data_IF_303865949952
#
_entry.id   IF_303865949952
#
_cell.length_a   1.000
_cell.length_b   1.000
_cell.length_c   1.000
_cell.angle_alpha   90.00
_cell.angle_beta   90.00
_cell.angle_gamma   90.00
#
_symmetry.space_group_name_H-M   'P 1'
#
loop_
_entity.id
_entity.type
_entity.pdbx_description
1 polymer ?
#
# COMPACT_ATOMS: atom_id res chain seq x y z
N UNK A 1 -3.06 -2.97 47.27
CA UNK A 1 -2.98 -4.15 45.79
C UNK A 1 -4.49 -4.67 46.30
N UNK A 2 -5.98 -4.34 46.29
CA UNK A 2 -6.81 -5.15 46.78
C UNK A 2 -7.46 -6.15 46.14
N UNK A 3 -7.71 -6.95 46.63
CA UNK A 3 -8.94 -7.96 46.12
C UNK A 3 -10.45 -7.09 45.97
N UNK A 4 -10.88 -6.89 45.15
CA UNK A 4 -12.48 -6.33 45.11
C UNK A 4 -13.62 -6.90 45.26
N UNK A 5 -13.18 -8.57 44.90
CA UNK A 5 -14.58 -9.02 45.02
C UNK A 5 -14.05 -10.81 45.45
N UNK A 6 -14.46 -11.57 46.03
CA UNK A 6 -13.83 -12.99 46.35
C UNK A 6 -15.20 -13.94 45.65
N UNK A 7 -15.19 -14.90 45.14
CA UNK A 7 -15.95 -15.67 44.80
C UNK A 7 -15.75 -17.33 44.61
N UNK A 8 -16.64 -17.98 45.68
CA UNK A 8 -16.41 -19.31 45.85
C UNK A 8 -17.85 -19.72 44.60
N UNK A 9 -17.56 -20.91 45.22
CA UNK A 9 -18.28 -22.11 44.49
C UNK A 9 -17.87 -22.50 43.09
N UNK A 10 -16.62 -22.11 42.89
CA UNK A 10 -15.93 -23.09 41.68
C UNK A 10 -16.55 -21.81 40.27
N UNK A 11 -16.51 -20.78 40.69
CA UNK A 11 -17.37 -19.67 39.36
C UNK A 11 -16.22 -19.95 38.33
N UNK A 12 -14.82 -19.92 38.19
CA UNK A 12 -14.13 -20.05 37.56
C UNK A 12 -13.88 -21.30 36.85
N UNK A 13 -13.92 -22.44 37.38
CA UNK A 13 -13.87 -23.91 36.73
C UNK A 13 -14.77 -24.92 36.91
N UNK A 14 -14.67 -25.69 35.90
CA UNK A 14 -15.45 -27.27 36.07
C UNK A 14 -15.38 -27.78 37.56
N UNK A 15 -16.77 -28.25 38.05
CA UNK A 15 -16.58 -28.92 39.31
C UNK A 15 -14.73 -30.00 39.39
N UNK A 16 -13.99 -29.97 40.44
CA UNK A 16 -12.96 -30.62 40.28
C UNK A 16 -13.43 -31.50 40.93
N UNK A 17 -12.89 -32.86 40.54
CA UNK A 17 -12.97 -34.64 41.20
C UNK A 17 -12.30 -34.43 41.87
N UNK A 18 -12.50 -35.24 43.45
CA UNK A 18 -11.82 -35.04 44.39
C UNK A 18 -10.60 -36.05 44.56
N UNK A 19 -10.15 -36.50 43.58
CA UNK A 19 -8.47 -37.21 43.46
C UNK A 19 -8.05 -36.23 42.72
N UNK A 20 -8.02 -35.33 41.73
CA UNK A 20 -7.44 -34.61 40.68
C UNK A 20 -6.90 -32.92 41.64
N UNK A 21 -7.62 -33.01 42.78
CA UNK A 21 -7.24 -31.74 43.50
C UNK A 21 -6.93 -31.34 44.86
N UNK A 22 -6.19 -30.95 45.23
CA UNK A 22 -5.02 -31.11 46.62
C UNK A 22 -5.83 -29.68 47.61
N UNK A 23 -6.65 -29.38 48.51
CA UNK A 23 -7.14 -28.24 49.13
C UNK A 23 -6.09 -28.32 50.34
N UNK A 24 -4.93 -27.01 50.16
CA UNK A 24 -4.47 -26.78 50.63
C UNK A 24 -4.52 -26.14 51.91
N UNK A 25 -5.46 -25.15 52.24
CA UNK A 25 -6.03 -24.15 52.95
C UNK A 25 -7.64 -24.19 53.01
N UNK A 26 -8.32 -24.36 54.50
CA UNK A 26 -10.13 -24.47 54.83
C UNK A 26 -10.13 -23.15 55.77
N UNK A 27 -11.44 -22.40 55.55
CA UNK A 27 -11.77 -21.45 56.50
C UNK A 27 -11.10 -20.04 56.43
N UNK A 28 -10.75 -19.85 55.32
CA UNK A 28 -9.74 -18.74 55.55
C UNK A 28 -10.21 -17.27 55.54
N UNK A 29 -9.66 -16.80 56.43
CA UNK A 29 -10.96 -15.71 57.43
C UNK A 29 -9.30 -14.41 56.76
N UNK A 30 -9.70 -13.44 56.25
CA UNK A 30 -8.59 -12.11 56.21
C UNK A 30 -9.69 -11.12 56.56
N UNK A 31 -8.99 -10.08 57.29
CA UNK A 31 -9.10 -9.10 57.95
C UNK A 31 -9.11 -7.41 57.15
N UNK A 32 -8.45 -8.20 55.96
CA UNK A 32 -8.03 -7.43 54.55
C UNK A 32 -6.88 -6.54 54.60
N UNK A 33 -5.76 -6.34 55.50
CA UNK A 33 -4.09 -5.88 55.77
C UNK A 33 -3.30 -6.49 55.35
N UNK A 34 -3.91 -7.94 55.23
CA UNK A 34 -2.63 -8.56 54.99
C UNK A 34 -2.09 -8.78 53.93
N UNK A 35 -0.62 -8.75 53.05
CA UNK A 35 0.33 -8.85 52.22
C UNK A 35 0.36 -10.32 51.62
N UNK A 36 0.30 -11.53 52.17
CA UNK A 36 -0.01 -12.56 51.75
C UNK A 36 -1.01 -13.54 52.61
N UNK A 37 -1.94 -14.60 51.62
CA UNK A 37 -2.87 -15.24 51.87
C UNK A 37 -2.33 -16.13 53.42
N UNK A 38 -1.12 -16.79 53.61
CA UNK A 38 -1.02 -17.26 54.13
C UNK A 38 -0.66 -16.79 55.89
N UNK A 39 -0.51 -15.25 55.42
CA UNK A 39 -1.05 -14.22 56.70
C UNK A 39 -2.39 -14.34 57.58
N UNK A 40 -3.36 -14.86 56.91
CA UNK A 40 -4.67 -15.24 57.05
C UNK A 40 -5.15 -15.85 58.25
N UNK A 41 -6.25 -15.99 58.66
CA UNK A 41 -6.68 -16.82 60.01
C UNK A 41 -7.27 -18.53 59.14
N UNK A 42 -6.88 -19.12 58.94
CA UNK A 42 -7.26 -20.39 58.63
C UNK A 42 -7.32 -22.14 59.65
N UNK A 43 -8.09 -22.84 58.72
CA UNK A 43 -7.98 -24.71 59.74
C UNK A 43 -6.24 -24.95 60.06
N UNK A 44 -5.57 -24.55 58.92
CA UNK A 44 -3.83 -25.32 58.92
C UNK A 44 -4.19 -25.74 57.68
N UNK A 45 -2.67 -26.17 57.58
CA UNK A 45 -1.76 -26.97 55.71
C UNK A 45 -2.89 -28.11 55.94
N UNK A 46 -3.22 -28.21 54.63
CA UNK A 46 -3.93 -29.55 54.35
C UNK A 46 -5.29 -30.08 55.20
N UNK A 47 -5.54 -29.30 56.75
CA UNK A 47 -6.39 -29.86 57.32
C UNK A 47 -7.99 -28.99 56.63
N UNK A 48 -8.88 -29.95 56.02
CA UNK A 48 -9.87 -29.01 55.17
C UNK A 48 -10.83 -30.08 55.41
N UNK A 49 -12.25 -29.61 55.18
CA UNK A 49 -13.48 -30.41 54.62
C UNK A 49 -14.31 -30.17 53.03
N UNK A 50 -13.05 -29.16 52.68
CA UNK A 50 -13.33 -29.04 51.12
C UNK A 50 -13.80 -29.96 50.32
N UNK A 51 -15.63 -29.88 49.60
CA UNK A 51 -15.20 -30.44 48.58
C UNK A 51 -15.09 -29.78 47.04
N UNK A 52 -15.53 -31.00 46.18
CA UNK A 52 -15.18 -30.13 44.73
C UNK A 52 -15.45 -28.81 44.37
N UNK A 53 -16.81 -27.90 44.83
CA UNK A 53 -17.14 -27.09 44.59
C UNK A 53 -16.78 -26.13 45.48
N UNK A 54 -16.19 -26.19 46.30
CA UNK A 54 -15.52 -25.25 47.92
C UNK A 54 -14.29 -24.39 47.04
N UNK A 55 -14.28 -24.24 46.12
CA UNK A 55 -12.73 -23.80 45.43
C UNK A 55 -13.48 -22.21 45.27
N UNK A 56 -12.44 -21.18 46.06
CA UNK A 56 -12.54 -19.74 46.10
C UNK A 56 -11.33 -19.27 44.45
N UNK A 57 -11.74 -18.22 44.16
CA UNK A 57 -11.43 -17.40 43.19
C UNK A 57 -11.57 -15.91 43.72
N UNK A 58 -9.88 -14.85 43.80
CA UNK A 58 -10.05 -13.86 43.99
C UNK A 58 -9.94 -12.78 42.40
N UNK A 59 -10.64 -11.83 42.53
CA UNK A 59 -10.37 -10.81 41.30
C UNK A 59 -9.60 -9.85 42.12
N UNK A 60 -8.52 -9.43 41.72
CA UNK A 60 -7.42 -8.27 41.86
C UNK A 60 -7.85 -6.98 40.84
N UNK A 61 -8.35 -5.97 42.06
CA UNK A 61 -8.55 -4.26 41.16
C UNK A 61 -6.70 -4.05 41.41
N UNK A 62 -6.14 -3.79 40.55
CA UNK A 62 -4.89 -2.94 40.36
C UNK A 62 -5.12 -1.40 40.52
N UNK A 63 -4.46 -0.60 41.29
CA UNK A 63 -4.72 0.85 41.18
C UNK A 63 -4.00 1.54 40.15
N UNK A 64 -4.30 2.52 39.31
CA UNK A 64 -3.72 3.16 38.44
C UNK A 64 -2.95 2.86 37.17
N UNK A 65 -3.04 2.60 36.48
CA UNK A 65 -2.97 2.63 35.08
C UNK A 65 -4.02 3.80 34.36
N UNK A 66 -3.55 4.54 33.74
CA UNK A 66 -4.37 5.14 32.97
C UNK A 66 -4.98 4.28 31.82
N UNK A 67 -6.11 4.35 31.89
CA UNK A 67 -7.29 3.29 30.42
C UNK A 67 -5.73 3.53 29.54
N UNK A 68 -5.77 2.41 29.28
CA UNK A 68 -4.68 2.18 27.72
C UNK A 68 -5.40 3.07 26.91
N UNK A 69 -4.58 3.44 25.67
CA UNK A 69 -5.14 4.00 24.68
C UNK A 69 -6.51 3.78 24.01
N UNK A 70 -6.94 2.32 24.21
CA UNK A 70 -8.36 1.70 23.36
C UNK A 70 -9.55 1.58 24.32
N UNK A 71 -9.16 2.46 25.97
CA UNK A 71 -10.45 2.33 26.77
C UNK A 71 -10.77 3.88 27.40
N UNK A 72 -11.74 3.94 27.46
CA UNK A 72 -12.55 4.79 28.07
C UNK A 72 -12.39 5.29 29.31
N UNK A 73 -12.18 6.27 30.20
CA UNK A 73 -12.39 6.64 31.44
C UNK A 73 -13.42 7.59 32.24
N UNK A 74 -14.12 6.36 32.84
CA UNK A 74 -15.50 7.35 33.39
C UNK A 74 -15.07 8.90 33.99
N UNK A 75 -15.52 9.90 34.05
CA UNK A 75 -15.47 10.70 34.42
C UNK A 75 -15.12 11.33 36.60
N UNK A 76 -16.12 10.11 37.03
CA UNK A 76 -16.07 9.78 38.55
C UNK A 76 -16.22 8.62 38.88
N UNK A 77 -14.69 7.95 38.12
CA UNK A 77 -14.15 6.25 38.98
C UNK A 77 -12.82 6.25 38.49
N UNK A 78 -12.39 4.92 39.04
CA UNK A 78 -11.31 4.15 37.84
C UNK A 78 -11.55 3.19 37.16
N UNK A 79 -12.69 3.68 36.99
CA UNK A 79 -13.61 2.69 35.50
C UNK A 79 -13.36 2.81 34.73
N UNK A 80 -12.67 1.51 33.53
CA UNK A 80 -12.02 1.75 32.09
C UNK A 80 -13.35 0.73 31.40
N UNK A 81 -13.90 1.38 30.32
CA UNK A 81 -14.80 0.60 29.69
C UNK A 81 -13.89 0.40 28.63
N UNK A 82 -14.15 -0.62 27.54
CA UNK A 82 -13.92 -0.63 25.93
C UNK A 82 -14.41 0.14 24.98
N UNK A 83 -14.08 1.26 24.19
CA UNK A 83 -14.42 2.14 23.39
C UNK A 83 -15.98 2.07 22.81
N UNK A 84 -16.14 0.74 22.65
CA UNK A 84 -17.41 0.14 21.84
C UNK A 84 -18.68 0.31 22.76
N UNK A 85 -18.27 0.19 23.97
CA UNK A 85 -19.46 0.86 25.51
C UNK A 85 -19.62 2.10 25.53
N UNK A 86 -19.20 2.97 24.64
CA UNK A 86 -19.22 4.61 25.36
C UNK A 86 -20.60 5.22 24.24
N UNK A 87 -21.82 5.34 24.47
CA UNK A 87 -22.69 6.08 23.65
C UNK A 87 -23.61 4.97 23.45
N UNK A 88 -23.44 3.42 23.97
CA UNK A 88 -24.36 2.45 23.34
C UNK A 88 -25.66 2.54 24.09
N UNK A 89 -26.16 3.43 24.89
CA UNK A 89 -27.23 3.42 25.33
C UNK A 89 -27.58 2.63 26.44
N UNK A 90 -26.73 2.04 26.77
CA UNK A 90 -26.11 1.48 28.42
C UNK A 90 -25.41 2.46 29.45
N UNK A 91 -26.13 2.40 30.89
CA UNK A 91 -25.19 2.67 31.66
C UNK A 91 -23.76 1.64 32.20
N UNK A 92 -22.94 1.71 31.80
CA UNK A 92 -22.02 0.90 32.09
C UNK A 92 -20.97 1.43 32.81
N UNK A 93 -20.82 2.96 32.98
CA UNK A 93 -19.91 3.75 33.79
C UNK A 93 -20.74 3.97 35.36
N UNK A 94 -20.41 3.85 36.36
CA UNK A 94 -21.20 4.17 37.39
C UNK A 94 -21.86 5.39 37.58
N UNK A 95 -21.72 6.00 37.00
CA UNK A 95 -21.87 8.09 36.91
C UNK A 95 -22.34 8.22 35.75
N UNK A 96 -22.60 7.07 34.42
CA UNK A 96 -23.28 7.48 33.31
C UNK A 96 -22.35 8.67 32.32
N UNK A 97 -21.15 8.67 32.95
CA UNK A 97 -20.16 9.61 31.62
C UNK A 97 -19.85 8.60 30.58
N UNK A 98 -20.38 7.24 30.21
CA UNK A 98 -20.64 6.68 28.68
C UNK A 98 -21.43 7.61 27.88
N UNK A 99 -22.80 7.91 28.89
CA UNK A 99 -23.78 8.46 27.91
C UNK A 99 -24.07 9.92 28.03
N UNK A 100 -23.24 10.29 28.35
CA UNK A 100 -23.07 12.15 28.24
C UNK A 100 -23.46 12.77 27.10
N UNK A 101 -23.89 13.25 27.11
CA UNK A 101 -25.14 14.00 26.16
C UNK A 101 -23.71 14.62 25.01
N UNK A 102 -22.89 15.64 26.25
CA UNK A 102 -21.42 15.91 25.09
C UNK A 102 -20.51 15.76 24.40
N UNK A 103 -20.82 14.14 24.54
CA UNK A 103 -19.70 13.28 23.48
C UNK A 103 -20.56 12.37 22.82
N UNK A 104 -21.70 11.95 23.36
CA UNK A 104 -22.62 11.07 22.67
C UNK A 104 -23.59 11.95 21.65
N UNK A 105 -23.92 13.34 21.93
CA UNK A 105 -25.01 14.11 20.89
C UNK A 105 -24.27 14.08 19.57
N UNK A 106 -24.60 14.00 18.73
CA UNK A 106 -24.43 13.91 17.16
C UNK A 106 -24.23 15.04 17.42
N UNK A 107 -25.17 16.22 17.45
CA UNK A 107 -25.38 17.42 17.58
C UNK A 107 -24.45 18.21 18.25
N UNK A 108 -23.80 18.27 19.22
CA UNK A 108 -23.10 18.66 19.85
C UNK A 108 -21.00 17.76 19.77
N UNK A 109 -21.45 16.97 19.34
CA UNK A 109 -20.08 16.27 19.05
C UNK A 109 -20.14 15.61 17.54
N UNK A 110 -19.97 16.01 16.26
CA UNK A 110 -20.10 15.37 15.24
C UNK A 110 -19.16 14.77 14.87
N UNK A 111 -19.15 13.46 13.65
CA UNK A 111 -17.78 12.94 13.58
C UNK A 111 -17.08 13.87 12.67
N UNK A 112 -15.76 14.04 13.20
CA UNK A 112 -14.74 14.63 12.23
C UNK A 112 -13.97 13.86 11.68
N UNK A 113 -13.23 14.52 10.44
CA UNK A 113 -12.01 13.49 9.77
C UNK A 113 -11.10 14.79 9.74
N UNK A 114 -9.85 14.19 9.94
CA UNK A 114 -8.90 14.75 9.70
C UNK A 114 -7.59 13.94 9.02
N UNK A 115 -6.72 14.62 8.34
CA UNK A 115 -5.14 13.84 8.01
C UNK A 115 -3.74 14.28 8.44
N UNK A 116 -3.32 13.43 9.31
CA UNK A 116 -2.59 13.70 9.96
C UNK A 116 -1.10 12.99 9.74
N UNK A 117 0.13 13.68 10.02
CA UNK A 117 1.77 13.29 9.33
C UNK A 117 1.77 13.47 8.03
N UNK A 118 0.97 13.66 7.21
CA UNK A 118 1.35 14.05 5.61
C UNK A 118 2.28 15.40 5.35
N UNK A 119 2.76 15.39 4.22
CA UNK A 119 3.54 16.59 3.64
C UNK A 119 2.60 17.93 2.77
N UNK A 120 1.67 17.11 3.14
CA UNK A 120 0.75 18.52 2.69
C UNK A 120 -0.92 18.41 3.02
N UNK A 121 -1.98 19.27 3.16
CA UNK A 121 -3.20 19.22 3.70
C UNK A 121 -3.98 18.24 2.80
N UNK A 122 -3.39 17.34 1.86
CA UNK A 122 -4.05 16.18 0.98
C UNK A 122 -3.84 14.99 1.04
N UNK A 123 -2.48 14.89 1.62
CA UNK A 123 -2.07 13.32 2.48
C UNK A 123 -2.13 13.29 3.73
N UNK A 124 -2.34 11.81 4.14
CA UNK A 124 -1.92 11.58 5.74
C UNK A 124 -2.58 10.23 5.91
N UNK A 125 -2.57 10.13 7.38
CA UNK A 125 -3.32 9.00 7.87
C UNK A 125 -4.42 9.72 8.67
N UNK A 126 -5.24 8.71 7.81
CA UNK A 126 -7.08 9.15 8.19
C UNK A 126 -7.00 8.69 9.62
N UNK A 127 -7.43 9.89 10.49
CA UNK A 127 -8.03 9.74 11.77
C UNK A 127 -9.44 10.40 11.97
N UNK A 128 -10.69 9.32 12.32
CA UNK A 128 -12.29 10.02 13.06
C UNK A 128 -12.04 10.40 14.19
N UNK A 129 -12.81 11.31 14.76
CA UNK A 129 -13.52 11.66 15.63
C UNK A 129 -14.79 11.25 15.89
N UNK A 130 -15.07 9.99 16.17
CA UNK A 130 -16.32 9.53 16.97
C UNK A 130 -16.41 9.53 18.46
N UNK A 131 -17.81 9.99 18.56
CA UNK A 131 -18.12 10.13 20.32
C UNK A 131 -17.16 11.36 21.28
N UNK A 132 -16.73 11.96 20.09
CA UNK A 132 -15.60 13.38 20.25
C UNK A 132 -14.08 12.91 20.70
N UNK A 133 -14.05 11.36 20.37
CA UNK A 133 -12.54 10.83 20.66
C UNK A 133 -11.80 10.81 19.12
N UNK A 134 -10.48 10.77 19.26
CA UNK A 134 -9.89 10.76 18.02
C UNK A 134 -9.17 9.42 18.07
N UNK A 135 -9.10 8.46 17.36
CA UNK A 135 -9.10 7.15 16.54
C UNK A 135 -8.47 7.39 15.33
N UNK A 136 -7.80 5.85 14.52
CA UNK A 136 -7.29 5.50 13.52
C UNK A 136 -8.29 4.89 12.56
N UNK A 137 -7.83 4.79 11.50
CA UNK A 137 -8.92 3.32 10.63
C UNK A 137 -7.80 2.17 10.45
N UNK A 138 -7.96 0.99 10.61
CA UNK A 138 -7.13 0.10 9.55
C UNK A 138 -7.54 -0.06 8.51
N UNK A 139 -5.97 -0.17 7.50
CA UNK A 139 -6.03 -0.54 6.33
C UNK A 139 -6.78 -2.44 5.60
N UNK A 140 -7.39 -3.12 6.36
CA UNK A 140 -7.52 -4.13 6.28
C UNK A 140 -9.27 -3.76 5.83
N UNK A 141 -8.93 -4.40 4.27
CA UNK A 141 -10.04 -4.29 2.97
C UNK A 141 -10.32 -2.57 2.88
N UNK A 142 -9.91 -2.05 3.19
CA UNK A 142 -10.11 -0.10 3.28
C UNK A 142 -9.94 -0.10 1.41
N UNK A 143 -10.61 0.12 0.73
CA UNK A 143 -10.82 0.22 -0.60
C UNK A 143 -10.86 1.65 -1.04
N UNK A 144 -10.45 1.75 -2.03
CA UNK A 144 -10.34 3.42 -3.11
C UNK A 144 -11.48 4.19 -3.17
N UNK A 145 -12.37 3.23 -2.93
CA UNK A 145 -13.89 4.32 -2.71
C UNK A 145 -13.95 4.66 -1.62
N UNK A 146 -13.56 4.01 -0.22
CA UNK A 146 -13.78 4.44 1.29
C UNK A 146 -12.97 5.78 1.21
N UNK A 147 -11.54 5.69 0.38
CA UNK A 147 -10.87 6.80 0.42
C UNK A 147 -11.23 7.80 -0.40
N UNK A 148 -12.13 7.95 -1.60
CA UNK A 148 -12.97 8.71 -2.28
C UNK A 148 -13.73 9.68 -1.08
N UNK A 149 -14.53 8.72 -0.45
CA UNK A 149 -15.69 8.84 0.77
C UNK A 149 -14.84 9.93 1.92
N UNK A 150 -13.86 9.35 2.60
CA UNK A 150 -12.95 10.59 3.45
C UNK A 150 -12.67 11.48 2.74
N UNK A 151 -12.62 11.68 1.18
CA UNK A 151 -11.67 13.10 0.64
C UNK A 151 -12.91 13.27 0.25
N UNK A 152 -14.00 13.30 0.07
CA UNK A 152 -15.20 13.93 -0.27
C UNK A 152 -15.54 14.96 1.00
N UNK A 153 -15.29 14.30 2.30
CA UNK A 153 -16.01 14.55 3.84
C UNK A 153 -14.91 15.72 3.66
N UNK A 154 -13.80 15.23 3.63
CA UNK A 154 -12.67 16.64 3.38
C UNK A 154 -12.81 17.80 2.45
N UNK A 155 -13.60 17.91 1.51
CA UNK A 155 -13.86 19.02 0.32
C UNK A 155 -13.17 18.38 -0.96
N UNK A 156 -12.51 17.72 -1.12
CA UNK A 156 -11.86 17.29 -2.38
C UNK A 156 -12.65 16.35 -2.95
N UNK A 157 -12.72 16.93 -4.41
CA UNK A 157 -13.63 16.49 -5.52
C UNK A 157 -13.00 15.14 -6.72
N UNK A 158 -11.51 15.07 -6.30
CA UNK A 158 -10.63 14.57 -6.95
C UNK A 158 -10.28 13.00 -6.99
N UNK A 159 -9.67 12.03 -7.22
CA UNK A 159 -9.19 10.62 -6.73
C UNK A 159 -8.55 10.91 -6.10
N UNK A 160 -8.95 9.35 -4.90
CA UNK A 160 -8.20 9.39 -4.06
C UNK A 160 -7.69 7.77 -4.11
N UNK A 161 -5.52 8.08 -3.27
CA UNK A 161 -5.90 6.96 -3.19
C UNK A 161 -4.81 6.27 -1.81
N UNK A 162 -5.27 5.11 -1.27
CA UNK A 162 -5.18 4.32 -0.26
C UNK A 162 -3.40 4.30 -0.26
N UNK A 163 -3.28 4.78 1.20
CA UNK A 163 -1.77 4.14 1.64
C UNK A 163 -1.94 3.46 2.93
N UNK A 164 -1.60 1.85 2.72
CA UNK A 164 -1.70 1.08 3.88
C UNK A 164 0.02 0.90 4.69
N UNK A 165 -0.34 -0.04 5.53
CA UNK A 165 1.10 -0.63 6.33
C UNK A 165 1.27 0.55 6.89
N UNK A 166 0.52 1.55 7.25
CA UNK A 166 1.45 2.52 8.74
C UNK A 166 2.05 3.74 7.80
N UNK A 167 1.71 4.20 6.46
CA UNK A 167 2.94 4.80 5.71
C UNK A 167 3.12 6.01 6.03
N UNK A 168 2.10 6.77 6.72
CA UNK A 168 2.78 8.13 7.44
C UNK A 168 2.60 7.97 8.96
N UNK A 169 3.39 6.74 9.47
CA UNK A 169 3.17 6.30 10.68
C UNK A 169 2.25 6.01 11.48
N UNK A 170 2.45 5.25 12.45
CA UNK A 170 1.76 4.56 13.47
C UNK A 170 0.64 6.26 14.07
N UNK A 171 -0.58 5.51 14.71
CA UNK A 171 -1.42 6.58 14.98
C UNK A 171 -0.91 6.48 16.16
N UNK A 172 -2.39 6.84 17.22
CA UNK A 172 -2.61 6.50 18.76
C UNK A 172 -3.78 6.58 19.07
N UNK A 173 -3.79 6.27 20.06
CA UNK A 173 -5.23 5.83 20.33
C UNK A 173 -7.03 4.76 20.13
N UNK A 174 -7.90 4.49 19.86
CA UNK A 174 -8.58 3.51 19.27
C UNK A 174 -8.15 3.65 17.76
N UNK A 175 -8.31 2.53 17.22
CA UNK A 175 -8.62 1.61 15.75
C UNK A 175 -10.41 1.64 15.69
N UNK A 176 -10.84 2.74 15.24
CA UNK A 176 -12.38 3.15 14.92
C UNK A 176 -13.05 1.95 14.50
N UNK A 177 -11.79 1.77 13.16
CA UNK A 177 -12.89 1.12 11.87
C UNK A 177 -12.11 -0.32 11.27
N UNK A 178 -12.61 -1.26 11.12
CA UNK A 178 -11.56 -2.09 10.50
C UNK A 178 -12.60 -2.56 9.27
N UNK A 179 -12.05 -3.44 7.92
CA UNK A 179 -12.76 -3.89 7.04
C UNK A 179 -13.99 -2.93 6.57
N UNK A 180 -13.35 -2.12 6.02
CA UNK A 180 -14.17 -1.02 5.29
C UNK A 180 -14.45 -0.98 4.11
N UNK A 181 -15.10 -1.13 4.06
CA UNK A 181 -15.72 -1.44 2.32
C UNK A 181 -16.80 -0.67 1.90
N UNK A 182 -16.44 0.33 1.06
CA UNK A 182 -17.21 1.62 0.27
C UNK A 182 -18.01 1.42 -0.95
N UNK A 183 -18.87 1.70 -1.45
CA UNK A 183 -19.44 1.94 -2.96
C UNK A 183 -18.74 3.00 -4.03
N UNK A 184 -18.30 3.93 -3.22
CA UNK A 184 -17.72 5.55 -3.32
C UNK A 184 -18.91 6.23 -3.73
N UNK A 185 -20.42 6.09 -3.43
CA UNK A 185 -21.63 6.92 -3.22
C UNK A 185 -22.04 7.20 -2.09
N UNK A 186 -21.57 6.70 -0.88
CA UNK A 186 -21.85 7.03 0.56
C UNK A 186 -21.44 8.71 0.93
N UNK A 187 -22.16 9.49 1.96
CA UNK A 187 -22.17 10.26 2.36
C UNK A 187 -20.37 10.55 3.21
N UNK A 188 -20.33 9.42 3.96
CA UNK A 188 -19.70 9.74 5.32
C UNK A 188 -19.02 7.70 5.71
N UNK A 189 -18.34 7.80 6.23
CA UNK A 189 -17.08 6.37 6.19
C UNK A 189 -18.73 5.61 6.79
N UNK A 190 -19.20 5.98 8.16
CA UNK A 190 -20.03 5.10 8.64
C UNK A 190 -21.84 4.10 8.08
N UNK A 191 -21.59 4.59 6.71
CA UNK A 191 -22.48 4.02 6.05
C UNK A 191 -21.61 3.13 5.31
N UNK A 192 -20.70 2.79 4.60
CA UNK A 192 -20.10 1.35 4.56
C UNK A 192 -20.52 0.66 5.04
N UNK A 193 -20.00 -0.51 4.20
CA UNK A 193 -19.80 -1.92 5.33
C UNK A 193 -18.11 -1.36 6.02
N UNK A 194 -18.39 -2.14 7.07
CA UNK A 194 -17.20 -2.07 7.84
C UNK A 194 -17.58 -3.14 9.59
N UNK A 195 -17.25 -3.30 10.42
CA UNK A 195 -17.35 -4.19 11.79
C UNK A 195 -17.35 -2.92 12.63
N UNK A 196 -18.08 -3.39 14.14
CA UNK A 196 -18.51 -2.53 14.87
C UNK A 196 -17.72 -1.36 15.10
N UNK A 197 -17.75 -0.31 15.45
CA UNK A 197 -16.77 0.60 16.37
C UNK A 197 -16.00 0.26 17.09
N UNK A 198 -15.01 0.39 17.05
CA UNK A 198 -13.79 -0.28 17.98
C UNK A 198 -13.61 -1.78 18.00
N UNK A 199 -14.76 -2.64 17.62
CA UNK A 199 -14.08 -3.93 16.76
C UNK A 199 -12.81 -4.47 15.63
N UNK A 200 -11.87 -5.11 16.14
CA UNK A 200 -10.83 -4.89 15.12
C UNK A 200 -9.53 -5.74 15.38
N UNK A 201 -9.17 -6.60 14.75
CA UNK A 201 -7.90 -6.92 15.00
C UNK A 201 -6.54 -6.41 14.50
N UNK A 202 -6.59 -4.99 14.46
CA UNK A 202 -5.33 -4.45 14.02
C UNK A 202 -4.83 -4.00 14.90
N UNK A 203 -3.16 -3.44 14.91
CA UNK A 203 -2.02 -2.50 15.23
C UNK A 203 -2.22 -1.11 14.75
N UNK A 204 -1.54 0.08 15.35
CA UNK A 204 -1.08 0.61 14.66
C UNK A 204 0.00 0.80 13.81
N UNK A 205 0.65 -0.26 13.06
CA UNK A 205 1.18 -0.44 12.22
C UNK A 205 0.46 -0.73 10.45
N UNK A 206 -0.79 -0.64 11.57
CA UNK A 206 -2.25 -1.06 10.10
C UNK A 206 -2.99 0.18 9.80
N UNK A 207 -2.28 1.59 10.53
CA UNK A 207 -3.25 2.51 10.18
C UNK A 207 -3.17 2.54 8.44
N UNK A 208 -4.68 3.07 8.44
CA UNK A 208 -4.83 3.77 6.78
C UNK A 208 -4.36 5.20 6.78
N UNK A 209 -3.58 5.43 5.69
CA UNK A 209 -3.95 6.56 5.36
C UNK A 209 -4.44 7.09 3.55
N UNK A 210 -4.71 8.24 3.40
CA UNK A 210 -5.19 8.36 1.97
C UNK A 210 -4.37 9.64 1.43
N UNK A 211 -4.12 10.17 0.51
CA UNK A 211 -3.89 10.99 -0.70
C UNK A 211 -5.05 11.52 -1.66
N UNK A 212 -5.67 12.82 -1.09
CA UNK A 212 -6.69 13.54 -1.59
C UNK A 212 -6.65 14.41 -2.64
N UNK A 213 -6.81 14.55 -4.33
CA UNK A 213 -7.11 15.17 -5.01
C UNK A 213 -7.97 15.73 -5.39
N UNK A 214 -7.74 16.89 -6.30
CA UNK A 214 -9.05 17.58 -6.66
C UNK A 214 -9.25 17.16 -8.12
N UNK A 215 -8.02 16.27 -8.88
CA UNK A 215 -8.40 16.11 -10.13
C UNK A 215 -9.33 15.35 -10.40
N UNK A 216 -10.53 15.18 -10.78
CA UNK A 216 -11.31 13.91 -11.00
C UNK A 216 -10.35 12.89 -12.30
N UNK A 217 -10.64 11.85 -11.29
CA UNK A 217 -10.71 10.52 -12.40
C UNK A 217 -12.10 10.71 -12.74
N UNK A 218 -11.57 10.57 -14.68
CA UNK A 218 -12.80 10.49 -15.35
C UNK A 218 -12.99 8.66 -15.12
N UNK A 219 -13.73 8.49 -14.16
CA UNK A 219 -14.42 6.97 -14.01
C UNK A 219 -15.16 6.47 -15.68
N UNK A 220 -14.21 5.56 -16.53
CA UNK A 220 -14.98 4.95 -17.06
C UNK A 220 -15.91 3.83 -16.45
N UNK A 221 -16.68 4.40 -16.55
CA UNK A 221 -18.07 3.09 -15.71
C UNK A 221 -18.49 2.79 -17.44
N UNK A 222 -18.49 1.67 -17.25
CA UNK A 222 -19.00 0.53 -18.88
C UNK A 222 -20.63 0.95 -18.80
N UNK A 223 -20.91 1.79 -19.83
CA UNK A 223 -22.52 1.75 -19.92
C UNK A 223 -22.91 2.57 -21.58
N UNK A 224 -22.96 1.08 -22.72
CA UNK A 224 -22.92 1.32 -24.14
C UNK A 224 -24.01 2.86 -24.32
N UNK A 225 -22.64 3.44 -24.57
CA UNK A 225 -23.32 4.74 -25.91
C UNK A 225 -22.53 4.44 -27.09
N UNK A 226 -22.87 4.40 -28.18
CA UNK A 226 -21.22 4.35 -28.95
C UNK A 226 -20.89 5.75 -29.18
N UNK A 227 -20.11 6.70 -28.96
CA UNK A 227 -19.33 7.78 -29.91
C UNK A 227 -18.54 7.77 -30.54
N UNK A 228 -18.03 8.64 -31.22
CA UNK A 228 -17.27 7.66 -32.89
C UNK A 228 -16.12 7.82 -32.49
N UNK A 229 -15.53 6.98 -33.37
CA UNK A 229 -14.07 6.42 -33.26
C UNK A 229 -13.08 7.46 -33.28
N UNK A 230 -12.59 7.82 -32.57
CA UNK A 230 -10.92 8.40 -32.45
C UNK A 230 -10.06 7.13 -33.19
N UNK A 231 -9.22 7.85 -34.42
CA UNK A 231 -8.45 6.45 -34.72
C UNK A 231 -7.64 5.83 -33.46
N UNK A 232 -7.90 4.14 -33.50
CA UNK A 232 -6.53 3.78 -32.62
C UNK A 232 -5.23 4.15 -32.87
N UNK A 233 -4.95 4.59 -32.16
CA UNK A 233 -3.48 4.93 -32.13
C UNK A 233 -2.63 4.00 -31.59
N UNK A 234 -3.56 2.82 -31.04
CA UNK A 234 -2.23 1.60 -30.13
C UNK A 234 -2.44 0.15 -31.10
N UNK A 235 -1.37 -0.37 -31.10
CA UNK A 235 -1.43 -1.51 -31.87
C UNK A 235 -2.13 -2.70 -31.21
N UNK A 236 -3.28 -3.36 -32.12
CA UNK A 236 -4.31 -4.15 -31.75
C UNK A 236 -3.33 -5.38 -30.51
N UNK A 237 -1.64 -5.55 -31.10
CA UNK A 237 -1.13 -7.00 -30.34
C UNK A 237 0.17 -5.93 -29.87
N UNK A 238 0.88 -5.94 -28.88
CA UNK A 238 1.81 -5.40 -28.42
C UNK A 238 2.41 -6.67 -27.17
N UNK A 239 4.08 -6.69 -27.21
CA UNK A 239 4.25 -7.62 -25.96
C UNK A 239 4.84 -8.85 -26.64
N UNK A 240 4.70 -9.32 -27.68
CA UNK A 240 4.77 -10.79 -27.96
C UNK A 240 5.93 -10.95 -28.48
N UNK A 241 6.55 -11.93 -28.39
CA UNK A 241 7.91 -12.47 -28.92
C UNK A 241 7.42 -13.64 -29.95
N UNK A 242 8.38 -14.19 -30.87
CA UNK A 242 8.18 -15.05 -31.93
C UNK A 242 8.23 -16.25 -31.02
N UNK A 243 8.19 -16.52 -30.04
CA UNK A 243 8.46 -18.12 -29.09
C UNK A 243 6.86 -18.38 -28.05
N UNK A 244 6.27 -17.23 -27.82
CA UNK A 244 5.74 -17.50 -26.85
C UNK A 244 5.54 -17.96 -25.26
N UNK A 245 7.34 -18.27 -25.24
CA UNK A 245 7.47 -19.23 -23.82
C UNK A 245 8.39 -18.20 -22.97
N UNK A 246 7.76 -17.64 -22.17
CA UNK A 246 8.84 -17.61 -21.08
C UNK A 246 8.80 -18.62 -20.80
N UNK A 247 10.17 -19.12 -20.63
CA UNK A 247 11.01 -19.66 -20.80
C UNK A 247 11.17 -19.92 -18.88
N UNK A 248 10.22 -20.49 -17.88
CA UNK A 248 10.41 -20.40 -16.63
C UNK A 248 11.72 -21.41 -16.03
N UNK A 249 12.69 -21.79 -17.03
CA UNK A 249 14.03 -22.13 -16.30
C UNK A 249 14.88 -22.29 -17.51
N UNK A 250 15.57 -20.98 -16.89
CA UNK A 250 17.14 -20.48 -17.60
C UNK A 250 17.93 -19.96 -16.22
N UNK A 251 18.79 -20.42 -15.89
CA UNK A 251 19.49 -20.19 -14.10
C UNK A 251 19.57 -18.62 -14.56
N UNK A 252 19.42 -18.02 -13.66
CA UNK A 252 19.33 -16.24 -13.22
C UNK A 252 21.10 -16.18 -13.36
N UNK A 253 21.90 -15.41 -13.97
CA UNK A 253 22.89 -14.84 -13.55
C UNK A 253 22.67 -13.47 -13.14
N UNK A 254 22.66 -13.18 -11.80
CA UNK A 254 22.37 -11.98 -11.26
C UNK A 254 24.05 -10.89 -11.65
N UNK A 255 23.79 -9.61 -11.82
CA UNK A 255 24.19 -8.65 -11.91
C UNK A 255 25.45 -7.95 -13.64
N UNK A 256 24.89 -6.73 -13.44
CA UNK A 256 25.51 -6.19 -14.38
C UNK A 256 27.12 -5.88 -14.67
N UNK A 257 27.77 -6.84 -14.01
CA UNK A 257 29.20 -7.75 -14.89
C UNK A 257 28.91 -8.70 -15.23
N UNK A 258 28.75 -9.10 -16.54
CA UNK A 258 28.40 -10.50 -17.18
C UNK A 258 26.89 -10.57 -17.48
N UNK A 259 26.57 -9.66 -18.24
CA UNK A 259 25.13 -9.98 -19.07
C UNK A 259 25.41 -11.23 -20.46
N UNK A 260 24.53 -11.76 -20.40
CA UNK A 260 24.62 -12.53 -21.83
C UNK A 260 23.99 -12.12 -23.17
N UNK A 261 24.46 -12.30 -23.94
CA UNK A 261 24.26 -11.90 -25.35
C UNK A 261 22.89 -12.39 -25.63
N UNK A 262 22.03 -11.43 -25.72
CA UNK A 262 20.27 -11.55 -26.59
C UNK A 262 21.00 -12.96 -27.79
N UNK A 263 19.54 -13.16 -27.86
CA UNK A 263 19.39 -14.05 -29.32
C UNK A 263 18.25 -13.05 -30.25
N UNK A 264 19.00 -12.77 -31.38
CA UNK A 264 18.37 -12.15 -33.00
C UNK A 264 16.67 -12.50 -32.44
N UNK A 265 15.87 -11.55 -32.24
CA UNK A 265 14.67 -11.20 -32.34
C UNK A 265 13.87 -11.40 -31.05
N UNK A 266 15.28 -11.91 -29.68
CA UNK A 266 14.47 -11.84 -28.27
C UNK A 266 13.57 -10.16 -27.63
N UNK A 267 14.49 -9.56 -28.05
CA UNK A 267 13.61 -8.21 -27.84
C UNK A 267 13.14 -6.95 -29.33
N UNK A 268 12.11 -7.35 -29.33
CA UNK A 268 11.67 -6.76 -30.77
C UNK A 268 11.11 -5.62 -31.05
N UNK A 269 10.69 -5.24 -29.99
CA UNK A 269 10.62 -3.79 -29.07
C UNK A 269 11.35 -2.53 -29.05
N UNK A 270 12.73 -3.37 -28.94
CA UNK A 270 13.88 -2.57 -28.89
C UNK A 270 14.45 -2.20 -29.85
N UNK A 271 14.80 -0.20 -29.72
CA UNK A 271 15.11 0.66 -30.56
C UNK A 271 16.45 1.05 -30.24
N UNK A 272 17.05 1.89 -31.31
CA UNK A 272 18.26 2.65 -30.64
C UNK A 272 18.34 4.22 -31.33
N UNK A 273 18.17 5.40 -30.82
CA UNK A 273 18.43 6.48 -31.13
C UNK A 273 19.84 6.27 -31.74
N UNK A 274 20.31 7.06 -32.92
CA UNK A 274 21.83 7.49 -32.91
C UNK A 274 21.50 9.12 -33.97
N UNK A 275 22.67 9.39 -33.18
CA UNK A 275 23.07 10.92 -34.00
C UNK A 275 24.07 11.11 -34.70
N UNK A 276 23.86 12.32 -35.86
CA UNK A 276 24.34 12.57 -36.55
C UNK A 276 25.93 12.78 -36.29
N UNK A 277 27.44 12.12 -36.22
CA UNK A 277 28.63 12.92 -35.94
C UNK A 277 29.38 13.30 -37.00
N UNK A 278 30.42 13.15 -36.77
CA UNK A 278 31.64 13.97 -38.00
C UNK A 278 31.89 12.77 -39.11
N UNK A 279 31.06 12.40 -39.53
CA UNK A 279 30.54 11.82 -41.03
C UNK A 279 29.94 10.21 -40.87
N UNK A 280 29.73 9.62 -39.62
CA UNK A 280 29.50 8.51 -38.65
C UNK A 280 28.00 8.67 -37.86
N UNK A 281 27.46 7.72 -38.21
CA UNK A 281 25.81 7.53 -36.81
C UNK A 281 26.75 7.40 -35.49
N UNK A 282 26.28 7.79 -34.73
CA UNK A 282 26.97 7.40 -33.59
C UNK A 282 25.72 6.92 -32.13
N UNK A 283 25.84 5.70 -31.78
CA UNK A 283 24.94 5.23 -30.83
C UNK A 283 24.91 6.43 -29.88
N UNK A 284 24.02 6.88 -29.10
CA UNK A 284 23.67 8.07 -28.31
C UNK A 284 22.70 7.01 -27.02
N UNK A 285 21.49 6.84 -27.49
CA UNK A 285 20.61 6.55 -26.34
C UNK A 285 19.78 5.02 -26.67
N UNK A 286 19.24 4.40 -25.94
CA UNK A 286 18.14 3.31 -26.39
C UNK A 286 16.89 4.13 -26.13
N UNK A 287 15.87 2.99 -26.82
CA UNK A 287 14.40 3.91 -27.51
C UNK A 287 13.69 2.38 -27.06
N UNK A 288 12.42 2.44 -26.89
CA UNK A 288 11.34 1.61 -26.94
C UNK A 288 10.36 1.73 -27.68
N UNK A 289 9.94 0.72 -28.63
CA UNK A 289 8.83 0.80 -29.82
C UNK A 289 7.10 0.38 -28.88
N UNK A 290 6.64 1.29 -28.79
CA UNK A 290 5.10 1.72 -28.77
C UNK A 290 3.83 1.58 -29.49
N UNK A 291 4.29 2.10 -30.83
CA UNK A 291 3.70 1.74 -31.91
C UNK A 291 4.28 1.87 -33.36
N UNK A 292 3.62 1.54 -34.33
CA UNK A 292 4.15 2.11 -35.83
C UNK A 292 4.83 3.31 -35.82
N UNK A 293 4.28 4.60 -34.94
CA UNK A 293 4.34 5.68 -35.17
C UNK A 293 5.15 6.31 -33.80
N UNK A 294 5.36 5.69 -32.89
CA UNK A 294 5.62 6.23 -31.76
C UNK A 294 6.49 5.27 -30.97
N UNK A 295 7.90 6.40 -30.47
CA UNK A 295 8.36 5.46 -29.69
C UNK A 295 8.90 6.33 -28.30
N UNK A 296 9.14 5.53 -27.16
CA UNK A 296 9.33 6.23 -26.01
C UNK A 296 10.79 6.37 -25.59
N UNK A 297 11.45 7.20 -25.04
CA UNK A 297 13.03 7.08 -24.81
C UNK A 297 12.98 8.44 -23.41
N UNK A 298 13.99 8.25 -22.67
CA UNK A 298 14.46 9.63 -21.63
C UNK A 298 14.47 10.48 -22.44
N UNK A 299 14.25 11.66 -21.44
CA UNK A 299 14.00 13.51 -22.30
C UNK A 299 15.37 13.88 -22.32
N UNK A 300 16.41 13.37 -21.22
CA UNK A 300 18.06 13.44 -21.12
C UNK A 300 18.40 13.59 -22.44
N UNK A 301 17.92 12.58 -23.12
CA UNK A 301 18.86 12.09 -24.49
C UNK A 301 18.13 13.15 -25.88
N UNK A 302 17.45 13.35 -25.68
CA UNK A 302 16.82 14.71 -26.77
C UNK A 302 17.17 15.98 -26.67
N UNK A 303 17.86 16.16 -25.60
CA UNK A 303 18.24 17.44 -24.86
C UNK A 303 20.14 17.59 -25.47
N UNK A 304 20.34 18.43 -26.81
CA UNK A 304 21.69 18.44 -26.73
C UNK A 304 21.88 18.85 -28.83
N UNK A 305 21.34 18.04 -28.99
CA UNK A 305 21.05 17.91 -30.68
C UNK A 305 19.85 18.50 -31.57
N UNK A 306 19.65 18.95 -32.58
CA UNK A 306 18.95 19.67 -33.40
C UNK A 306 17.92 18.28 -33.89
N UNK A 307 16.70 18.60 -33.88
CA UNK A 307 15.25 17.14 -34.43
C UNK A 307 15.91 16.69 -35.72
N UNK A 308 16.45 17.12 -36.62
CA UNK A 308 17.14 16.63 -37.93
C UNK A 308 18.46 15.94 -38.15
N UNK A 309 19.35 16.03 -36.63
CA UNK A 309 19.94 15.42 -36.28
C UNK A 309 19.62 13.72 -36.04
N UNK A 310 18.81 13.35 -35.18
CA UNK A 310 18.50 12.12 -34.54
C UNK A 310 17.68 10.83 -35.63
N UNK A 311 18.09 9.79 -36.00
CA UNK A 311 17.65 8.68 -36.49
C UNK A 311 17.15 7.87 -35.56
N UNK A 312 16.19 7.07 -35.36
CA UNK A 312 15.73 5.65 -34.87
C UNK A 312 15.90 4.52 -35.58
N UNK A 313 16.55 3.61 -34.91
CA UNK A 313 16.64 2.22 -35.87
C UNK A 313 16.13 1.42 -34.45
N UNK A 314 15.46 0.08 -35.61
CA UNK A 314 14.85 -0.69 -34.99
C UNK A 314 14.99 -1.93 -35.60
N UNK A 315 14.69 -3.28 -34.98
CA UNK A 315 15.17 -4.43 -35.68
C UNK A 315 16.36 -5.22 -35.77
N UNK A 316 17.45 -3.85 -35.18
CA UNK A 316 18.88 -3.86 -35.28
C UNK A 316 19.31 -4.93 -33.85
N UNK A 317 20.38 -6.12 -34.52
CA UNK A 317 20.92 -6.75 -33.14
C UNK A 317 22.42 -6.54 -32.86
N UNK A 318 23.33 -5.82 -34.09
CA UNK A 318 24.57 -6.37 -34.25
C UNK A 318 24.94 -4.09 -34.64
N UNK A 319 24.94 -3.49 -34.23
CA UNK A 319 25.02 -1.79 -33.94
C UNK A 319 26.11 -1.13 -35.74
N UNK A 320 26.99 -1.74 -35.43
CA UNK A 320 27.86 -2.18 -37.11
C UNK A 320 27.54 -2.67 -38.19
N UNK A 321 26.40 -3.42 -38.05
CA UNK A 321 26.57 -4.29 -39.32
C UNK A 321 25.05 -4.27 -39.53
N UNK A 322 24.61 -4.23 -40.67
CA UNK A 322 23.32 -4.27 -41.52
C UNK A 322 23.07 -5.76 -41.98
N UNK A 323 22.16 -6.27 -41.19
CA UNK A 323 21.48 -7.22 -41.09
C UNK A 323 20.68 -8.11 -42.19
N UNK A 324 20.08 -6.62 -42.56
CA UNK A 324 19.01 -6.48 -43.59
C UNK A 324 17.20 -6.42 -43.07
N UNK A 325 17.35 -6.22 -41.71
CA UNK A 325 16.32 -6.83 -40.44
C UNK A 325 15.75 -5.14 -39.93
N UNK A 326 16.81 -4.24 -39.93
CA UNK A 326 17.10 -2.99 -39.35
C UNK A 326 16.06 -1.70 -40.23
N UNK A 327 15.34 -0.98 -39.85
CA UNK A 327 14.54 -0.24 -39.98
C UNK A 327 14.87 1.01 -39.23
N UNK A 328 15.42 2.19 -39.97
CA UNK A 328 15.28 3.26 -39.65
C UNK A 328 14.43 4.52 -40.32
N UNK A 329 14.11 5.42 -39.34
CA UNK A 329 12.87 5.91 -38.92
C UNK A 329 13.63 7.50 -38.23
N UNK A 330 13.01 8.39 -39.42
CA UNK A 330 13.25 9.92 -39.08
C UNK A 330 12.64 10.60 -37.70
N UNK A 331 12.94 11.53 -37.22
CA UNK A 331 11.85 12.24 -35.98
C UNK A 331 11.05 12.65 -36.21
N UNK A 332 10.21 13.01 -36.23
CA UNK A 332 9.17 14.56 -37.12
C UNK A 332 8.99 15.25 -36.15
N UNK A 333 8.64 14.68 -34.84
CA UNK A 333 8.40 15.61 -33.57
C UNK A 333 8.57 14.92 -31.94
N UNK A 334 9.30 15.64 -31.38
CA UNK A 334 9.30 14.76 -29.49
C UNK A 334 8.62 15.69 -28.61
N UNK A 335 8.09 15.23 -27.50
CA UNK A 335 7.51 15.72 -26.42
C UNK A 335 8.08 15.20 -25.46
N UNK A 336 8.54 16.33 -24.96
CA UNK A 336 9.47 16.33 -23.54
C UNK A 336 8.41 16.52 -21.92
N UNK A 337 8.59 15.53 -21.52
CA UNK A 337 7.50 15.55 -19.95
C UNK A 337 7.52 17.05 -19.43
N UNK A 338 6.40 17.80 -19.48
CA UNK A 338 6.09 19.67 -19.12
C UNK A 338 7.43 19.62 -17.51
N UNK A 339 6.80 18.47 -16.94
CA UNK A 339 7.77 18.73 -15.30
C UNK A 339 9.35 18.59 -15.52
N UNK A 340 9.87 18.03 -16.82
CA UNK A 340 10.88 17.46 -16.67
C UNK A 340 12.18 18.60 -16.41
N UNK A 341 13.03 18.31 -15.25
CA UNK A 341 13.89 19.22 -15.00
C UNK A 341 15.24 18.72 -15.03
N UNK A 342 16.17 19.43 -16.06
CA UNK A 342 17.81 19.24 -16.01
C UNK A 342 18.18 19.25 -14.78
N UNK A 343 19.32 18.47 -13.96
CA UNK A 343 19.84 18.44 -12.80
C UNK A 343 19.89 17.32 -12.38
N UNK A 344 20.73 17.01 -10.93
CA UNK A 344 21.41 15.84 -10.38
C UNK A 344 20.30 14.85 -10.09
N UNK A 345 19.10 15.10 -9.99
CA UNK A 345 18.03 14.50 -9.87
C UNK A 345 16.79 13.90 -10.84
N UNK A 346 17.49 14.48 -11.90
CA UNK A 346 16.40 14.08 -13.10
C UNK A 346 15.04 13.41 -13.62
N UNK A 347 14.44 14.76 -12.23
CA UNK A 347 12.63 14.56 -12.01
C UNK A 347 11.86 14.31 -13.24
N UNK A 348 10.93 13.14 -13.66
CA UNK A 348 10.32 13.22 -14.87
C UNK A 348 11.10 13.12 -16.60
N UNK A 349 11.92 12.37 -16.41
CA UNK A 349 13.09 12.18 -17.38
C UNK A 349 12.13 11.02 -18.33
N UNK A 350 11.15 11.33 -19.22
CA UNK A 350 10.68 10.86 -20.11
C UNK A 350 10.30 11.55 -21.44
N UNK A 351 10.21 11.30 -22.55
CA UNK A 351 10.22 11.68 -23.82
C UNK A 351 9.29 10.87 -24.97
N UNK A 352 8.00 11.33 -25.46
CA UNK A 352 7.91 10.59 -26.52
C UNK A 352 7.90 11.10 -27.63
N UNK A 353 8.72 10.39 -28.98
CA UNK A 353 9.03 10.24 -30.17
C UNK A 353 7.99 10.16 -31.21
N UNK A 354 7.73 11.10 -31.98
CA UNK A 354 6.84 11.05 -33.59
C UNK A 354 7.73 10.35 -34.44
N UNK A 355 7.47 9.37 -35.01
CA UNK A 355 8.11 9.43 -36.54
C UNK A 355 7.84 9.82 -37.54
N UNK A 356 8.21 10.40 -38.23
CA UNK A 356 7.89 10.96 -39.79
C UNK A 356 7.32 9.70 -40.71
N UNK A 357 6.30 10.29 -40.99
CA UNK A 357 5.97 9.18 -42.38
C UNK A 357 5.12 7.95 -41.79
N UNK A 358 5.28 6.96 -42.12
CA UNK A 358 4.60 5.92 -42.24
C UNK A 358 5.06 5.21 -40.74
N UNK A 359 6.40 5.59 -40.62
CA UNK A 359 6.69 4.96 -39.19
C UNK A 359 7.44 3.57 -39.65
N UNK A 360 7.88 2.66 -38.18
CA UNK A 360 8.02 1.64 -38.48
C UNK A 360 6.88 0.37 -39.24
N UNK A 361 7.70 -0.50 -39.98
CA UNK A 361 6.43 -1.57 -40.14
C UNK A 361 6.60 -2.66 -39.00
N UNK A 362 5.51 -3.17 -38.09
CA UNK A 362 5.63 -4.23 -37.54
C UNK A 362 6.02 -5.22 -37.96
N UNK A 363 6.85 -6.15 -37.83
CA UNK A 363 7.08 -7.74 -38.26
C UNK A 363 8.01 -8.63 -36.86
N UNK A 364 8.72 -9.77 -37.51
CA UNK A 364 9.26 -10.30 -36.45
C UNK A 364 10.42 -9.84 -35.89
N UNK A 365 11.28 -8.93 -35.93
CA UNK A 365 12.10 -8.26 -35.58
C UNK A 365 11.74 -6.82 -34.86
N UNK A 366 11.04 -6.62 -35.29
CA UNK A 366 10.39 -4.82 -34.66
C UNK A 366 8.62 -5.00 -34.70
N UNK A 367 8.63 -4.85 -33.09
CA UNK A 367 7.02 -5.17 -32.49
C UNK A 367 7.23 -3.76 -31.32
N UNK A 368 6.00 -3.74 -31.30
CA UNK A 368 5.47 -2.64 -29.89
C UNK A 368 5.66 -3.32 -28.55
N UNK A 369 6.63 -2.90 -27.59
CA UNK A 369 5.80 -3.68 -26.34
C UNK A 369 4.36 -2.59 -26.03
N UNK A 370 3.82 -3.64 -24.71
CA UNK A 370 2.69 -3.06 -24.37
C UNK A 370 3.37 -2.03 -22.93
N UNK A 371 2.43 -1.26 -22.99
CA UNK A 371 2.36 -0.04 -22.18
C UNK A 371 1.57 -0.85 -20.75
N UNK A 372 2.40 -0.66 -19.43
CA UNK A 372 1.75 -0.79 -18.25
C UNK A 372 -0.04 -0.06 -18.23
N UNK A 373 -0.91 -0.99 -17.84
CA UNK A 373 -2.10 -0.42 -17.55
C UNK A 373 -2.07 1.08 -16.50
N UNK A 374 -2.29 2.07 -15.94
CA UNK A 374 -2.62 3.26 -15.06
C UNK A 374 -1.99 3.06 -13.59
N UNK A 375 -2.52 1.49 -13.46
CA UNK A 375 -2.70 1.31 -12.17
C UNK A 375 -1.45 0.01 -11.47
N UNK A 376 -0.90 -0.70 -12.54
CA UNK A 376 -0.01 -1.19 -12.80
C UNK A 376 1.44 -1.16 -11.42
N UNK A 377 1.39 -1.47 -10.14
CA UNK A 377 2.30 -1.26 -9.41
C UNK A 377 2.89 -2.57 -9.21
N UNK A 378 4.32 -2.65 -10.15
CA UNK A 378 4.98 -3.55 -9.86
C UNK A 378 5.73 -3.85 -8.45
N UNK A 379 5.95 -5.18 -7.82
CA UNK A 379 6.23 -5.71 -6.63
C UNK A 379 7.72 -5.58 -6.24
N UNK A 380 7.96 -5.29 -5.14
CA UNK A 380 9.73 -4.97 -5.30
C UNK A 380 10.41 -6.12 -5.35
N UNK A 381 10.02 -7.09 -5.73
CA UNK A 381 10.34 -8.54 -6.26
C UNK A 381 9.68 -9.27 -7.63
N UNK A 382 9.49 -8.36 -8.38
CA UNK A 382 9.10 -8.66 -9.81
C UNK A 382 10.55 -8.84 -10.57
N UNK A 383 10.67 -9.79 -11.36
CA UNK A 383 11.79 -10.04 -12.31
C UNK A 383 11.82 -9.26 -13.40
N UNK A 384 12.33 -7.93 -13.53
CA UNK A 384 12.35 -6.80 -14.86
C UNK A 384 13.52 -7.57 -15.70
N UNK A 385 13.37 -7.35 -16.79
CA UNK A 385 15.00 -7.22 -18.14
C UNK A 385 14.88 -6.11 -18.60
N UNK A 386 16.09 -5.64 -17.98
CA UNK A 386 16.94 -4.75 -18.85
C UNK A 386 17.59 -4.95 -20.20
N UNK A 387 17.32 -4.26 -21.54
CA UNK A 387 18.11 -4.85 -22.78
C UNK A 387 18.44 -3.39 -22.97
N UNK A 388 19.78 -3.52 -23.84
CA UNK A 388 20.92 -2.19 -24.53
C UNK A 388 21.75 -2.70 -25.02
N UNK A 389 22.90 -1.80 -25.67
CA UNK A 389 23.90 -1.69 -26.47
C UNK A 389 24.61 -0.93 -25.79
N UNK A 390 24.68 -0.72 -24.39
CA UNK A 390 25.30 0.16 -23.22
C UNK A 390 26.64 -0.81 -22.93
N UNK A 391 27.93 0.29 -22.11
CA UNK A 391 28.93 -0.42 -21.89
C UNK A 391 29.14 -1.37 -20.78
N UNK A 392 29.75 -2.65 -21.18
CA UNK A 392 29.87 -3.54 -20.23
C UNK A 392 30.59 -3.37 -19.56
N UNK A 393 31.26 -2.59 -18.80
CA UNK A 393 32.56 -1.65 -18.05
C UNK A 393 32.29 -0.77 -17.82
N UNK A 394 32.49 -0.27 -16.47
CA UNK A 394 32.58 1.59 -15.84
C UNK A 394 33.76 2.02 -16.95
N UNK A 395 33.29 2.84 -17.67
CA UNK A 395 34.39 3.99 -17.74
C UNK A 395 34.56 3.61 -19.65
N UNK A 396 34.11 2.75 -20.08
CA UNK A 396 34.59 2.52 -21.59
C UNK A 396 33.08 2.81 -22.76
N UNK A 397 33.91 2.96 -23.74
CA UNK A 397 32.50 3.07 -24.83
C UNK A 397 31.40 1.81 -24.61
N UNK A 398 30.49 2.06 -25.68
CA UNK A 398 29.58 1.05 -25.70
C UNK A 398 30.12 -0.21 -25.98
N UNK A 399 29.04 -1.48 -25.81
CA UNK A 399 29.21 -2.44 -26.69
C UNK A 399 28.36 -2.31 -28.27
N UNK A 400 28.67 -3.75 -29.22
CA UNK A 400 28.33 -3.55 -30.55
C UNK A 400 26.54 -4.69 -30.22
N UNK A 401 27.04 -5.29 -29.69
CA UNK A 401 25.67 -6.62 -29.97
C UNK A 401 25.12 -6.55 -28.68
N UNK A 402 23.83 -6.65 -28.73
CA UNK A 402 22.62 -6.58 -27.45
C UNK A 402 22.93 -7.52 -26.42
N UNK A 403 23.09 -6.96 -25.13
CA UNK A 403 22.66 -7.68 -23.86
C UNK A 403 21.37 -7.55 -23.08
N UNK A 404 21.26 -8.71 -22.18
CA UNK A 404 20.25 -8.45 -21.73
C UNK A 404 20.59 -8.72 -19.68
N UNK A 405 19.87 -7.95 -19.17
CA UNK A 405 19.67 -8.08 -17.24
C UNK A 405 19.02 -8.40 -16.69
N UNK A 406 18.67 -9.26 -16.08
CA UNK A 406 17.24 -10.02 -15.10
C UNK A 406 17.74 -9.09 -14.06
N UNK A 407 16.93 -8.00 -13.22
CA UNK A 407 17.53 -7.04 -12.23
C UNK A 407 16.40 -7.04 -11.28
N UNK A 408 16.46 -7.79 -10.12
CA UNK A 408 16.11 -7.58 -8.93
C UNK A 408 16.83 -6.35 -8.26
N UNK A 409 15.69 -5.32 -7.92
CA UNK A 409 15.98 -4.17 -7.09
C UNK A 409 16.12 -3.01 -7.11
N UNK A 410 15.14 -2.18 -7.01
CA UNK A 410 15.43 -0.59 -6.90
C UNK A 410 14.82 -0.20 -8.16
N UNK A 411 13.32 0.94 -7.81
CA UNK A 411 13.36 1.94 -7.39
C UNK A 411 12.00 1.62 -6.38
#
# INVERSE_FOLDING_TARGET
MGAAEVKGNSFYGPTATPNDTFYMMDDVTCSGNETRLMDCDFSGWGVHNCLGQEIVGVVCKTPKERCGDDYWQCDTGQECLPLGFVCDGLLDCTDGSDEGAQHCDVRLAPTEFRLVNGSSRQEGRVEIRHHGIWGTVCDDDFNEDAAKVVCKHLGYKGSAIVKKEGFFGAGSGPIWLDQVICSGNETTIENCTHWNWGEHNCDHTEDVGVICSNVYEYERHSSLVPMPSIPQVYPDRCGYRKDNIFNRDDNVHFRVVRGSVAQKGDYPWQAVIRVKGKGTFVHWCGAVIISEKFVLTAAHCLIGYSKGAYIVVAGDYNVDEDEGTEQEAYIEDFYLHEKFRQGHKMNNDIALVKLKGRGFRLNEDVQAICLPDANTNYEMDANCTISGYGSIQSGKSGTKSMYFICALTFI
#
